data_IF_173820226297
#
_entry.id   IF_173820226297
#
_cell.length_a   1.000
_cell.length_b   1.000
_cell.length_c   1.000
_cell.angle_alpha   90.00
_cell.angle_beta   90.00
_cell.angle_gamma   90.00
#
_symmetry.space_group_name_H-M   'P 1'
#
loop_
_entity.id
_entity.type
_entity.pdbx_description
1 polymer ?
#
# COMPACT_ATOMS: atom_id res chain seq x y z
N UNK A 1 11.95 -31.36 15.04
CA UNK A 1 12.81 -30.03 14.97
C UNK A 1 11.41 -29.27 13.83
N UNK A 2 11.16 -29.95 12.87
CA UNK A 2 10.54 -29.80 11.47
C UNK A 2 9.11 -28.51 11.93
N UNK A 3 8.50 -29.30 12.68
CA UNK A 3 7.00 -29.15 13.37
C UNK A 3 7.45 -28.09 13.84
N UNK A 4 7.95 -28.01 14.40
CA UNK A 4 8.26 -27.06 15.80
C UNK A 4 8.79 -25.61 14.71
N UNK A 5 9.35 -25.58 13.93
CA UNK A 5 9.40 -24.41 13.03
C UNK A 5 8.63 -24.36 12.17
N UNK A 6 7.89 -25.16 11.75
CA UNK A 6 6.75 -25.15 10.86
C UNK A 6 5.62 -24.10 11.29
N UNK A 7 5.57 -24.62 12.73
CA UNK A 7 4.61 -23.68 13.80
C UNK A 7 5.01 -22.99 13.81
N UNK A 8 6.36 -22.30 14.12
CA UNK A 8 7.08 -21.03 14.44
C UNK A 8 6.88 -19.62 12.83
N UNK A 9 6.90 -20.32 12.01
CA UNK A 9 7.13 -19.56 10.45
C UNK A 9 5.40 -19.29 10.58
N UNK A 10 3.99 -20.07 10.50
CA UNK A 10 2.62 -20.09 10.19
C UNK A 10 2.42 -19.10 11.58
N UNK A 11 2.67 -19.09 12.47
CA UNK A 11 2.74 -18.18 13.61
C UNK A 11 3.38 -16.86 12.97
N UNK A 12 4.38 -16.32 12.79
CA UNK A 12 5.04 -15.13 12.47
C UNK A 12 4.11 -14.60 11.19
N UNK A 13 3.87 -15.60 10.25
CA UNK A 13 3.09 -14.83 9.19
C UNK A 13 1.64 -14.53 9.17
N UNK A 14 1.03 -15.33 10.30
CA UNK A 14 -0.48 -15.27 10.54
C UNK A 14 -0.34 -13.63 11.64
N UNK A 15 0.64 -13.15 12.24
CA UNK A 15 0.66 -12.08 13.06
C UNK A 15 0.48 -10.74 12.39
N UNK A 16 1.94 -11.31 10.97
CA UNK A 16 2.12 -10.18 9.94
C UNK A 16 0.82 -10.44 9.16
N UNK A 17 -0.25 -11.12 8.53
CA UNK A 17 -1.46 -10.65 8.15
C UNK A 17 -2.48 -10.07 9.01
N UNK A 18 -2.38 -10.71 9.96
CA UNK A 18 -3.26 -9.84 11.31
C UNK A 18 -3.01 -8.31 11.31
N UNK A 19 -2.29 -8.18 11.23
CA UNK A 19 -1.26 -6.46 11.27
C UNK A 19 -1.92 -5.69 10.05
N UNK A 20 -1.41 -6.49 8.86
CA UNK A 20 -1.65 -6.04 7.46
C UNK A 20 -3.22 -6.08 7.42
N UNK A 21 -4.00 -6.47 7.92
CA UNK A 21 -5.51 -6.91 7.96
C UNK A 21 -5.89 -5.24 8.55
N UNK A 22 -5.32 -5.44 9.61
CA UNK A 22 -5.79 -3.88 10.19
C UNK A 22 -5.00 -2.92 9.56
N UNK A 23 -4.38 -2.20 8.42
CA UNK A 23 -3.89 -1.61 8.17
C UNK A 23 -5.15 -1.03 6.79
N UNK A 24 -6.40 -2.27 6.42
CA UNK A 24 -7.56 -2.09 6.04
C UNK A 24 -9.13 -1.13 6.98
N UNK A 25 -8.60 -1.45 8.28
CA UNK A 25 -9.53 -0.85 9.24
C UNK A 25 -8.52 0.90 9.17
N UNK A 26 -7.63 0.73 8.91
CA UNK A 26 -6.61 2.41 8.65
C UNK A 26 -7.05 2.93 7.49
N UNK A 27 -6.72 2.11 6.44
CA UNK A 27 -7.45 3.17 5.19
C UNK A 27 -8.82 3.59 5.69
N UNK A 28 -10.33 2.67 6.22
CA UNK A 28 -11.41 3.06 6.52
C UNK A 28 -11.81 4.13 7.12
N UNK A 29 -10.95 4.39 8.42
CA UNK A 29 -10.63 5.42 9.28
C UNK A 29 -10.18 6.48 8.50
N UNK A 30 -9.23 6.68 7.78
CA UNK A 30 -8.25 7.68 6.71
C UNK A 30 -9.26 8.61 6.11
N UNK A 31 -9.66 7.32 5.32
CA UNK A 31 -10.90 8.24 4.61
C UNK A 31 -12.14 8.36 5.25
N UNK A 32 -12.65 7.75 6.27
CA UNK A 32 -13.70 8.64 6.84
C UNK A 32 -13.21 9.93 7.83
N UNK A 33 -12.40 10.02 7.73
CA UNK A 33 -11.65 10.88 8.58
C UNK A 33 -11.45 12.35 7.53
N UNK A 34 -11.12 12.16 6.05
CA UNK A 34 -10.72 13.21 5.16
C UNK A 34 -12.13 13.46 4.56
N UNK A 35 -12.68 12.65 3.89
CA UNK A 35 -14.43 12.42 3.38
C UNK A 35 -15.15 13.36 4.22
N UNK A 36 -16.18 14.55 3.17
CA UNK A 36 -16.96 14.87 3.64
C UNK A 36 -18.40 13.79 4.68
N UNK A 37 -19.07 14.52 5.90
CA UNK A 37 -19.68 13.70 7.03
C UNK A 37 -21.11 13.51 6.06
N UNK A 38 -21.39 13.73 5.17
CA UNK A 38 -22.28 12.96 4.45
C UNK A 38 -21.92 11.54 3.48
N UNK A 39 -20.61 11.34 3.67
CA UNK A 39 -20.08 10.29 2.38
C UNK A 39 -19.63 9.22 3.36
N UNK A 40 -19.24 9.68 4.87
CA UNK A 40 -18.86 8.46 5.82
C UNK A 40 -19.18 7.32 5.83
N UNK A 41 -20.18 6.85 5.84
CA UNK A 41 -20.70 5.13 6.23
C UNK A 41 -21.03 4.90 4.77
N UNK A 42 -20.70 5.49 3.38
CA UNK A 42 -20.12 4.63 2.64
C UNK A 42 -18.73 4.32 2.67
N UNK A 43 -17.69 5.05 3.34
CA UNK A 43 -16.06 5.08 3.58
C UNK A 43 -16.09 3.58 4.05
N UNK A 44 -16.78 3.88 4.98
CA UNK A 44 -16.97 2.18 5.70
C UNK A 44 -17.57 0.89 5.07
N UNK A 45 -18.37 1.36 5.06
CA UNK A 45 -19.14 -0.23 3.95
C UNK A 45 -18.35 -0.57 2.74
N UNK A 46 -17.76 0.44 2.20
CA UNK A 46 -16.63 -0.11 0.85
C UNK A 46 -15.22 -0.84 1.11
N UNK A 47 -14.76 -0.14 1.92
CA UNK A 47 -13.46 -1.26 2.32
C UNK A 47 -13.72 -2.20 2.48
N UNK A 48 -14.79 -2.70 3.61
CA UNK A 48 -14.92 -3.81 4.03
C UNK A 48 -15.60 -4.93 2.75
N UNK A 49 -16.63 -4.33 2.24
CA UNK A 49 -16.93 -5.17 0.83
C UNK A 49 -16.06 -5.37 -0.11
N UNK A 50 -15.12 -4.20 -0.33
CA UNK A 50 -13.56 -4.40 -1.06
C UNK A 50 -13.03 -5.52 -0.64
N UNK A 51 -12.66 -5.16 0.46
CA UNK A 51 -11.71 -6.82 1.12
C UNK A 51 -12.49 -7.93 0.91
N UNK A 52 -13.77 -8.16 1.16
CA UNK A 52 -14.64 -8.98 0.82
C UNK A 52 -14.74 -9.84 -0.81
N UNK A 53 -14.87 -9.07 -1.92
CA UNK A 53 -14.55 -8.94 -2.97
C UNK A 53 -13.18 -9.93 -3.51
N UNK A 54 -12.09 -8.66 -2.99
CA UNK A 54 -10.98 -9.06 -3.19
C UNK A 54 -10.72 -10.47 -2.55
N UNK A 55 -10.81 -10.96 -1.71
CA UNK A 55 -10.45 -12.26 -1.07
C UNK A 55 -11.01 -13.32 -2.40
N UNK A 56 -12.17 -13.00 -2.47
CA UNK A 56 -12.85 -13.78 -3.50
C UNK A 56 -12.10 -14.22 -4.76
N UNK A 57 -11.45 -13.08 -5.21
CA UNK A 57 -11.19 -12.75 -6.69
C UNK A 57 -9.27 -13.25 -6.55
N UNK A 58 -8.91 -13.17 -5.36
CA UNK A 58 -7.80 -13.81 -5.10
C UNK A 58 -7.33 -14.90 -5.14
N UNK A 59 -8.94 -15.52 -3.97
CA UNK A 59 -8.56 -17.06 -4.02
C UNK A 59 -8.78 -17.54 -5.18
N UNK A 60 -9.77 -17.43 -5.99
CA UNK A 60 -10.25 -18.20 -7.14
C UNK A 60 -9.40 -17.58 -8.52
N UNK A 61 -9.18 -16.74 -8.60
CA UNK A 61 -8.28 -16.73 -9.60
C UNK A 61 -6.51 -15.76 -9.48
N UNK A 62 -6.73 -15.03 -8.48
CA UNK A 62 -5.38 -14.49 -8.05
C UNK A 62 -4.22 -14.96 -8.04
N UNK A 63 -4.19 -15.53 -6.96
CA UNK A 63 -3.23 -16.38 -6.43
C UNK A 63 -2.67 -17.35 -7.34
N UNK A 64 -3.63 -18.64 -7.67
CA UNK A 64 -3.47 -19.31 -8.91
C UNK A 64 -2.21 -18.10 -10.01
N UNK A 65 -2.86 -17.22 -10.18
CA UNK A 65 -1.94 -16.50 -11.43
C UNK A 65 -0.41 -15.93 -11.05
N UNK A 66 -0.69 -15.19 -9.84
CA UNK A 66 1.00 -15.08 -9.44
C UNK A 66 1.84 -16.44 -8.78
N UNK A 67 1.10 -17.06 -7.83
CA UNK A 67 2.18 -17.97 -7.40
C UNK A 67 1.89 -19.81 -7.98
N UNK A 68 1.16 -19.53 -9.03
CA UNK A 68 0.28 -21.16 -9.97
C UNK A 68 0.08 -22.33 -8.48
N UNK A 69 -0.92 -21.53 -7.39
CA UNK A 69 -1.36 -22.09 -6.27
C UNK A 69 -2.64 -22.26 -6.35
N UNK A 70 -3.34 -23.63 -6.04
CA UNK A 70 -4.60 -23.65 -5.79
C UNK A 70 -5.39 -24.34 -4.53
N UNK A 71 -6.33 -24.27 -4.49
CA UNK A 71 -6.13 -24.59 -2.44
C UNK A 71 -7.74 -25.56 -2.52
N UNK A 72 -7.95 -26.34 -4.03
CA UNK A 72 -8.76 -27.44 -4.30
C UNK A 72 -9.00 -28.87 -3.95
N UNK A 73 -7.62 -29.08 -2.87
CA UNK A 73 -7.78 -30.33 -2.39
C UNK A 73 -8.00 -30.49 -0.89
N UNK A 74 -8.32 -31.91 -0.70
CA UNK A 74 -8.58 -32.29 1.21
C UNK A 74 -7.92 -31.17 2.16
N UNK A 75 -8.78 -31.39 2.76
CA UNK A 75 -8.15 -30.31 4.33
C UNK A 75 -7.20 -30.55 4.79
N UNK A 76 -6.93 -32.43 5.04
CA UNK A 76 -5.78 -32.62 6.00
C UNK A 76 -4.70 -32.27 4.78
N UNK A 77 -4.38 -32.39 3.77
CA UNK A 77 -3.27 -31.62 2.87
C UNK A 77 -3.21 -30.15 2.68
N UNK A 78 -4.50 -29.79 3.12
CA UNK A 78 -3.76 -28.12 3.00
C UNK A 78 -4.09 -27.36 4.60
N UNK A 79 -3.53 -28.79 5.57
CA UNK A 79 -3.05 -28.76 7.03
C UNK A 79 -1.64 -28.82 7.22
N UNK A 80 -0.84 -29.12 5.92
CA UNK A 80 0.44 -30.05 6.29
C UNK A 80 1.22 -28.39 6.62
N UNK A 81 2.30 -28.92 7.42
CA UNK A 81 3.12 -27.59 7.74
C UNK A 81 2.33 -26.65 8.34
N UNK A 82 1.26 -27.20 9.52
CA UNK A 82 -0.11 -25.93 10.17
C UNK A 82 -0.26 -24.97 9.48
N UNK A 83 -1.02 -25.02 7.74
CA UNK A 83 -1.08 -24.56 7.03
C UNK A 83 -0.67 -23.14 6.79
N UNK A 84 0.76 -23.58 6.45
CA UNK A 84 1.53 -22.18 6.14
C UNK A 84 1.23 -21.59 4.90
N UNK A 85 0.70 -22.40 3.76
CA UNK A 85 0.40 -21.93 2.64
C UNK A 85 -1.15 -21.11 2.64
N UNK A 86 -1.42 -21.83 3.44
CA UNK A 86 -3.40 -20.78 3.83
C UNK A 86 -2.99 -19.75 4.60
N UNK A 87 -2.20 -19.53 5.40
CA UNK A 87 -1.33 -18.35 5.91
C UNK A 87 -0.72 -17.04 4.96
N UNK A 88 -0.38 -17.73 4.25
CA UNK A 88 0.88 -16.95 3.15
C UNK A 88 -0.68 -16.51 2.32
N UNK A 89 -1.09 -17.07 1.64
CA UNK A 89 -2.26 -17.07 1.01
C UNK A 89 -3.34 -15.77 1.66
N UNK A 90 -3.14 -16.21 2.54
CA UNK A 90 -3.85 -14.73 3.71
C UNK A 90 -2.99 -13.25 4.03
N UNK A 91 -1.59 -13.31 3.74
CA UNK A 91 -1.05 -12.52 4.44
C UNK A 91 -0.90 -11.56 2.69
N UNK A 92 -0.61 -12.43 1.51
CA UNK A 92 -0.42 -11.87 0.23
C UNK A 92 -1.59 -11.41 0.36
N UNK A 93 -3.02 -11.92 0.23
CA UNK A 93 -4.39 -11.53 0.02
C UNK A 93 -4.56 -10.25 0.56
N UNK A 94 -4.11 -9.60 1.70
CA UNK A 94 -4.24 -8.45 2.77
C UNK A 94 -3.49 -7.34 1.87
N UNK A 95 -2.28 -7.39 1.49
CA UNK A 95 -0.96 -6.83 0.22
C UNK A 95 -1.76 -6.40 -1.05
N UNK A 96 -2.72 -7.53 -1.94
CA UNK A 96 -3.88 -7.55 -3.06
C UNK A 96 -4.55 -6.90 -2.69
N UNK A 97 -5.20 -6.41 -1.53
CA UNK A 97 -6.41 -6.11 -1.48
C UNK A 97 -6.48 -4.49 -1.01
N UNK A 98 -5.05 -4.32 -0.79
CA UNK A 98 -4.31 -2.99 -0.23
C UNK A 98 -4.95 -1.77 -1.66
N UNK A 99 -4.67 -2.57 -3.08
CA UNK A 99 -4.47 -2.17 -4.16
C UNK A 99 -5.62 -1.04 -4.42
N UNK A 100 -6.82 -1.80 -4.60
CA UNK A 100 -8.26 -1.67 -4.50
C UNK A 100 -8.27 -0.26 -3.50
N UNK A 101 -8.34 -0.86 -2.13
CA UNK A 101 -8.51 0.22 -1.48
C UNK A 101 -7.45 1.75 -1.60
N UNK A 102 -5.67 1.70 -1.74
CA UNK A 102 -5.50 2.54 -2.27
C UNK A 102 -6.52 3.77 -3.55
N UNK A 103 -6.92 3.07 -4.68
CA UNK A 103 -7.62 3.45 -5.47
C UNK A 103 -8.77 4.15 -5.27
N UNK A 104 -9.46 3.54 -4.04
CA UNK A 104 -11.14 4.35 -3.72
C UNK A 104 -10.99 5.27 -2.99
N UNK A 105 -9.59 5.54 -2.56
CA UNK A 105 -9.62 6.85 -1.49
C UNK A 105 -9.45 8.29 -2.75
N UNK A 106 -8.74 7.19 -3.68
CA UNK A 106 -8.65 8.60 -4.83
C UNK A 106 -9.91 9.10 -4.82
N UNK A 107 -10.59 8.01 -5.20
CA UNK A 107 -12.01 8.02 -6.17
C UNK A 107 -13.30 8.42 -5.54
N UNK A 108 -12.89 8.63 -3.97
CA UNK A 108 -14.16 8.95 -2.82
C UNK A 108 -15.15 10.07 -2.70
N UNK A 109 -16.12 9.89 -2.53
CA UNK A 109 -17.14 10.99 -2.86
C UNK A 109 -17.83 10.98 -4.11
N UNK A 110 -17.42 10.20 -5.09
CA UNK A 110 -18.42 10.01 -6.37
C UNK A 110 -17.93 8.82 -7.12
N UNK A 111 -17.49 7.82 -6.81
CA UNK A 111 -17.52 6.38 -7.70
C UNK A 111 -18.52 6.16 -7.11
N UNK A 112 -19.48 5.10 -8.21
CA UNK A 112 -20.34 4.04 -7.66
C UNK A 112 -20.03 2.99 -7.27
N UNK A 113 -20.57 2.80 -5.67
CA UNK A 113 -20.15 1.40 -5.41
C UNK A 113 -20.22 0.13 -6.03
N UNK A 114 -21.05 -0.24 -7.05
CA UNK A 114 -20.93 -1.54 -7.83
C UNK A 114 -19.99 -1.46 -8.92
N UNK A 115 -19.64 -0.65 -9.55
CA UNK A 115 -18.67 -0.53 -10.59
C UNK A 115 -17.88 -0.40 -10.25
N UNK A 116 -17.42 0.43 -8.87
CA UNK A 116 -16.07 0.16 -8.16
C UNK A 116 -15.82 -0.99 -7.70
N UNK A 117 -16.94 -1.62 -7.11
CA UNK A 117 -16.39 -3.13 -6.86
C UNK A 117 -15.91 -4.07 -8.02
N UNK A 118 -16.52 -4.20 -8.93
CA UNK A 118 -16.42 -4.91 -10.43
C UNK A 118 -14.83 -4.56 -10.56
N UNK A 119 -14.53 -3.16 -10.56
CA UNK A 119 -12.95 -2.96 -10.64
C UNK A 119 -12.06 -3.74 -9.43
N UNK A 120 -12.43 -3.44 -8.65
CA UNK A 120 -11.72 -4.11 -7.67
C UNK A 120 -11.36 -5.55 -7.65
N UNK A 121 -12.40 -6.02 -8.08
CA UNK A 121 -12.29 -7.53 -8.61
C UNK A 121 -11.31 -7.84 -9.57
N UNK A 122 -11.42 -6.88 -10.83
CA UNK A 122 -10.97 -7.04 -12.24
C UNK A 122 -9.10 -7.09 -11.62
N UNK A 123 -8.82 -5.87 -11.06
CA UNK A 123 -7.86 -5.79 -9.93
C UNK A 123 -6.91 -6.41 -9.34
N UNK A 124 -7.65 -7.25 -8.41
CA UNK A 124 -7.34 -8.20 -7.78
C UNK A 124 -7.16 -9.67 -8.10
N UNK A 125 -8.40 -10.14 -9.07
CA UNK A 125 -8.23 -11.11 -10.08
C UNK A 125 -6.96 -11.63 -11.26
N UNK A 126 -6.82 -10.19 -11.53
CA UNK A 126 -5.45 -10.34 -12.66
C UNK A 126 -4.59 -9.16 -12.39
N UNK A 127 -5.13 -7.96 -12.55
CA UNK A 127 -4.07 -6.64 -12.60
C UNK A 127 -2.56 -6.69 -11.86
N UNK A 128 -2.71 -6.89 -11.04
CA UNK A 128 -2.04 -6.88 -9.61
C UNK A 128 -1.55 -8.09 -9.82
N UNK A 129 -1.84 -9.04 -9.73
CA UNK A 129 -0.94 -10.58 -9.96
C UNK A 129 -0.38 -10.67 -10.41
N UNK A 130 -0.32 -10.14 -11.95
CA UNK A 130 0.76 -10.05 -12.82
C UNK A 130 2.20 -9.76 -12.70
N UNK A 131 1.90 -8.14 -11.51
CA UNK A 131 3.38 -7.67 -11.01
C UNK A 131 3.56 -8.24 -10.29
N UNK A 132 2.56 -8.66 -9.43
CA UNK A 132 3.24 -9.81 -7.91
C UNK A 132 3.68 -11.21 -8.23
N UNK A 133 3.50 -11.59 -9.11
CA UNK A 133 4.08 -13.20 -10.17
C UNK A 133 5.23 -12.56 -10.26
N UNK A 134 5.34 -11.70 -11.54
CA UNK A 134 7.00 -10.75 -11.85
C UNK A 134 7.84 -10.78 -10.78
N UNK A 135 7.55 -9.98 -9.57
CA UNK A 135 8.41 -9.52 -8.58
C UNK A 135 9.10 -10.42 -7.79
N UNK A 136 7.69 -11.21 -6.73
CA UNK A 136 8.10 -11.93 -5.64
C UNK A 136 7.61 -13.09 -5.74
N UNK A 137 7.65 -13.70 -7.33
CA UNK A 137 7.36 -15.13 -7.65
C UNK A 137 8.29 -15.68 -9.17
N UNK A 138 8.79 -14.71 -9.58
CA UNK A 138 9.37 -14.63 -10.71
C UNK A 138 8.89 -15.63 -11.86
N UNK A 139 7.98 -15.08 -12.08
CA UNK A 139 6.73 -15.48 -13.10
C UNK A 139 6.86 -14.73 -14.24
N UNK A 140 6.88 -15.52 -15.69
CA UNK A 140 6.84 -14.78 -16.77
C UNK A 140 7.93 -14.60 -17.14
N UNK A 141 9.04 -14.63 -16.90
CA UNK A 141 10.23 -14.78 -17.28
C UNK A 141 11.01 -13.20 -17.06
N UNK A 142 10.01 -12.52 -17.11
CA UNK A 142 10.64 -10.77 -16.83
C UNK A 142 11.77 -10.38 -16.08
N UNK A 143 11.55 -11.16 -15.04
CA UNK A 143 13.25 -10.85 -14.01
C UNK A 143 14.28 -11.31 -14.59
N UNK A 144 13.93 -12.99 -15.08
CA UNK A 144 15.25 -13.43 -15.81
C UNK A 144 15.74 -12.68 -17.31
N UNK A 145 14.97 -11.92 -17.61
CA UNK A 145 15.11 -10.24 -18.72
C UNK A 145 15.54 -9.60 -18.48
N UNK A 146 15.27 -9.20 -16.92
CA UNK A 146 15.93 -7.76 -16.27
C UNK A 146 16.98 -7.94 -15.54
N UNK A 147 17.53 -9.55 -15.82
CA UNK A 147 18.64 -9.66 -15.19
C UNK A 147 20.15 -9.68 -15.81
N UNK A 148 19.34 -10.33 -17.36
CA UNK A 148 20.07 -10.01 -18.58
C UNK A 148 20.42 -9.11 -19.06
N UNK A 149 19.67 -7.99 -19.36
CA UNK A 149 20.13 -6.79 -19.61
C UNK A 149 20.58 -5.85 -18.67
N UNK A 150 20.29 -5.42 -17.66
CA UNK A 150 21.04 -4.65 -16.66
C UNK A 150 21.51 -5.50 -15.63
N UNK A 151 21.71 -6.59 -15.59
CA UNK A 151 22.80 -7.00 -14.84
C UNK A 151 22.70 -7.73 -13.59
N UNK A 152 21.20 -7.39 -12.92
CA UNK A 152 20.39 -7.13 -11.84
C UNK A 152 19.03 -7.71 -11.77
N UNK A 153 18.70 -8.49 -10.66
CA UNK A 153 16.84 -8.48 -10.62
C UNK A 153 16.05 -7.07 -9.90
N UNK A 154 14.85 -6.84 -10.60
CA UNK A 154 14.14 -5.46 -10.43
C UNK A 154 13.83 -6.14 -8.43
N UNK A 155 14.50 -5.08 -7.33
CA UNK A 155 14.44 -5.93 -5.95
C UNK A 155 13.17 -4.56 -5.10
N UNK A 156 11.69 -4.91 -4.87
CA UNK A 156 11.06 -4.47 -4.33
C UNK A 156 10.78 -5.47 -2.81
N UNK A 157 10.72 -5.26 -1.99
CA UNK A 157 11.51 -6.24 -0.64
C UNK A 157 9.55 -6.56 -0.39
N UNK A 158 9.06 -5.31 0.28
CA UNK A 158 7.79 -5.14 0.52
C UNK A 158 6.72 -4.85 -0.60
N UNK A 159 7.41 -3.70 -1.44
CA UNK A 159 6.08 -3.05 -2.42
C UNK A 159 5.76 -1.71 -2.67
N UNK A 160 6.86 -1.09 -2.41
CA UNK A 160 7.16 0.28 -2.82
C UNK A 160 6.30 0.45 -4.00
N UNK A 161 7.05 -0.55 -5.06
CA UNK A 161 6.33 -0.57 -6.39
C UNK A 161 5.42 -1.26 -6.76
N UNK A 162 5.01 -2.20 -5.92
CA UNK A 162 4.14 -3.73 -6.30
C UNK A 162 2.92 -3.54 -5.80
N UNK A 163 2.68 -2.72 -4.79
CA UNK A 163 1.83 -2.48 -4.46
C UNK A 163 1.00 -0.86 -3.95
N UNK A 164 2.25 0.19 -3.95
CA UNK A 164 1.89 1.49 -4.14
C UNK A 164 1.66 2.22 -5.15
N UNK A 165 3.11 2.34 -5.70
CA UNK A 165 3.35 3.32 -6.72
C UNK A 165 2.18 2.09 -7.91
N UNK A 166 1.78 1.35 -8.59
CA UNK A 166 0.88 0.56 -9.05
C UNK A 166 -0.39 1.00 -8.80
N UNK A 167 -1.13 0.97 -7.38
CA UNK A 167 -1.99 1.17 -6.57
C UNK A 167 -2.25 2.83 -6.91
N UNK A 168 -1.35 3.80 -6.74
CA UNK A 168 -1.07 5.31 -6.93
C UNK A 168 -1.57 5.46 -8.86
N UNK A 169 -1.06 4.95 -9.71
CA UNK A 169 -0.86 5.11 -10.72
C UNK A 169 -2.28 4.65 -11.31
N UNK A 170 -2.67 3.11 -11.37
CA UNK A 170 -4.37 3.35 -11.24
C UNK A 170 -5.20 4.15 -10.73
N UNK A 171 -5.20 4.42 -9.53
CA UNK A 171 -5.26 5.92 -9.03
C UNK A 171 -5.71 6.68 -9.62
N UNK A 172 -4.60 7.25 -10.04
CA UNK A 172 -4.39 8.72 -10.75
C UNK A 172 -5.18 8.41 -12.05
N UNK A 173 -5.35 7.26 -12.99
CA UNK A 173 -6.76 6.75 -13.74
C UNK A 173 -7.52 7.04 -13.73
N UNK A 174 -8.08 6.25 -12.71
CA UNK A 174 -9.57 6.63 -11.74
C UNK A 174 -10.03 8.33 -11.76
N UNK A 175 -9.39 8.71 -10.99
CA UNK A 175 -9.19 10.16 -10.91
C UNK A 175 -9.72 10.96 -12.26
N UNK A 176 -8.39 10.85 -12.97
CA UNK A 176 -8.71 11.70 -14.25
C UNK A 176 -9.89 11.39 -15.08
N UNK A 177 -10.10 9.90 -14.85
CA UNK A 177 -11.74 9.59 -16.22
C UNK A 177 -12.80 9.87 -15.38
N UNK A 178 -12.61 9.66 -13.87
CA UNK A 178 -14.18 10.17 -12.89
C UNK A 178 -14.06 11.74 -12.69
N UNK A 179 -12.60 12.42 -12.83
CA UNK A 179 -13.00 13.93 -12.77
C UNK A 179 -13.37 14.19 -11.28
N UNK A 180 -13.27 16.08 -11.19
CA UNK A 180 -13.56 16.29 -9.83
C UNK A 180 -14.93 16.30 -9.35
N UNK A 181 -14.82 15.93 -8.18
CA UNK A 181 -16.08 15.94 -7.24
C UNK A 181 -17.19 18.05 -7.52
N UNK A 182 -18.09 17.52 -7.38
CA UNK A 182 -19.08 18.49 -7.87
C UNK A 182 -18.82 19.26 -6.42
N UNK A 183 -18.84 21.27 -7.10
CA UNK A 183 -18.51 22.05 -6.38
C UNK A 183 -16.64 22.00 -5.71
N UNK A 184 -16.04 21.50 -5.91
CA UNK A 184 -14.33 21.40 -5.71
C UNK A 184 -13.71 22.75 -6.70
N UNK A 185 -13.99 22.87 -7.24
CA UNK A 185 -13.63 23.87 -8.58
C UNK A 185 -14.77 24.59 -8.99
N UNK A 186 -14.56 25.95 -9.11
CA UNK A 186 -15.42 27.15 -9.51
C UNK A 186 -15.32 26.92 -11.08
N UNK A 187 -16.59 27.01 -12.06
CA UNK A 187 -16.76 27.04 -13.50
C UNK A 187 -16.33 28.16 -13.69
N UNK A 188 -15.76 29.42 -13.34
CA UNK A 188 -15.42 30.84 -13.68
C UNK A 188 -13.97 30.54 -13.69
N UNK A 189 -13.33 29.88 -13.68
CA UNK A 189 -11.89 29.04 -13.07
C UNK A 189 -11.43 29.87 -11.69
N UNK A 190 -12.09 30.40 -11.20
CA UNK A 190 -11.39 31.64 -10.23
C UNK A 190 -11.63 31.39 -8.68
N UNK A 191 -11.95 29.97 -8.51
CA UNK A 191 -11.64 29.44 -6.67
C UNK A 191 -11.73 27.80 -6.90
N UNK A 192 -11.25 27.16 -5.83
CA UNK A 192 -10.89 25.95 -5.09
C UNK A 192 -11.71 25.99 -4.09
N UNK A 193 -13.11 24.93 -3.53
CA UNK A 193 -13.45 25.09 -2.72
C UNK A 193 -12.98 24.17 -1.69
N UNK A 194 -12.74 24.70 -0.57
CA UNK A 194 -11.74 23.52 0.68
C UNK A 194 -12.57 22.75 0.89
N UNK A 195 -12.49 20.95 0.88
CA UNK A 195 -13.50 20.36 1.95
C UNK A 195 -12.48 19.65 2.57
N UNK A 196 -12.82 20.17 3.94
CA UNK A 196 -11.72 19.54 4.68
C UNK A 196 -12.44 18.73 5.73
N UNK A 197 -11.29 18.17 6.12
CA UNK A 197 -11.25 16.47 6.61
C UNK A 197 -12.83 17.07 7.60
N UNK A 198 -13.75 15.95 7.85
CA UNK A 198 -14.72 15.97 8.68
C UNK A 198 -14.31 15.73 10.26
N UNK A 199 -13.51 14.46 10.44
CA UNK A 199 -12.67 14.30 11.62
C UNK A 199 -11.19 14.61 11.97
N UNK A 200 -10.63 15.01 12.45
CA UNK A 200 -8.93 15.04 12.74
C UNK A 200 -8.94 13.44 13.40
N UNK A 201 -9.30 13.43 14.94
CA UNK A 201 -9.22 12.21 15.36
C UNK A 201 -9.30 10.43 14.47
N UNK A 202 -10.49 10.58 13.62
CA UNK A 202 -10.61 9.58 12.61
C UNK A 202 -9.37 9.61 11.79
N UNK A 203 -8.66 10.27 11.08
CA UNK A 203 -8.02 10.64 10.10
C UNK A 203 -6.68 10.37 10.72
N UNK A 204 -6.12 10.86 12.18
CA UNK A 204 -5.45 10.46 12.81
C UNK A 204 -5.24 8.94 12.99
N UNK A 205 -6.36 8.33 13.71
CA UNK A 205 -6.40 7.38 14.14
C UNK A 205 -6.12 6.03 13.08
N UNK A 206 -6.85 6.06 11.71
CA UNK A 206 -6.24 5.85 10.37
C UNK A 206 -4.94 5.89 9.90
N UNK A 207 -4.39 6.78 10.32
CA UNK A 207 -2.76 6.77 10.10
C UNK A 207 -1.72 6.44 10.86
N UNK A 208 -2.31 6.34 12.34
CA UNK A 208 -1.69 5.31 13.47
C UNK A 208 -1.67 3.93 13.27
N UNK A 209 -3.28 3.57 12.83
CA UNK A 209 -3.41 1.67 12.66
C UNK A 209 -2.44 1.68 11.27
N UNK A 210 -2.16 2.43 10.43
CA UNK A 210 -1.88 2.05 9.02
C UNK A 210 -0.21 2.05 9.43
N UNK A 211 0.08 2.68 10.29
CA UNK A 211 1.66 3.04 10.67
C UNK A 211 2.03 1.54 11.46
N UNK A 212 1.34 1.49 12.05
CA UNK A 212 1.10 0.11 12.69
C UNK A 212 1.48 -1.59 12.40
N UNK A 213 0.47 -1.03 11.34
CA UNK A 213 0.05 -2.01 10.63
C UNK A 213 1.83 -2.45 9.46
N UNK A 214 2.28 -1.38 9.62
CA UNK A 214 2.94 -1.11 8.05
C UNK A 214 4.42 -2.23 8.66
N UNK A 215 4.25 -2.24 10.19
CA UNK A 215 5.47 -3.15 10.71
C UNK A 215 5.28 -4.92 10.42
N UNK A 216 3.76 -5.11 10.30
CA UNK A 216 3.67 -6.14 9.46
C UNK A 216 4.31 -6.69 8.07
N UNK A 217 3.82 -5.10 7.71
CA UNK A 217 3.39 -5.19 6.33
C UNK A 217 5.18 -5.64 5.50
N UNK A 218 6.54 -4.96 6.17
CA UNK A 218 7.85 -4.65 6.15
C UNK A 218 8.37 -6.10 6.63
N UNK A 219 8.10 -6.00 8.08
CA UNK A 219 9.44 -7.57 8.36
C UNK A 219 8.42 -8.67 8.28
N UNK A 220 7.46 -8.50 8.31
CA UNK A 220 6.95 -10.41 8.01
C UNK A 220 6.87 -10.72 6.51
N UNK A 221 7.77 -9.53 5.32
CA UNK A 221 7.72 -9.78 4.41
C UNK A 221 8.63 -10.90 4.15
N UNK A 222 9.73 -10.76 5.28
CA UNK A 222 10.19 -12.27 5.34
C UNK A 222 9.74 -13.55 5.29
N UNK A 223 8.82 -13.75 5.60
CA UNK A 223 7.56 -14.87 5.53
C UNK A 223 7.96 -15.97 6.22
N UNK A 224 9.29 -15.91 7.01
CA UNK A 224 10.12 -17.10 7.61
C UNK A 224 10.40 -16.47 8.98
N UNK A 225 10.52 -17.25 9.88
CA UNK A 225 11.55 -16.59 10.91
C UNK A 225 12.94 -16.51 11.10
N UNK A 226 13.69 -17.64 10.18
CA UNK A 226 14.94 -17.57 9.88
C UNK A 226 15.35 -16.62 9.24
N UNK A 227 14.83 -15.70 8.31
CA UNK A 227 14.80 -14.69 7.59
C UNK A 227 14.33 -13.18 8.15
N UNK A 228 14.13 -13.06 9.26
CA UNK A 228 13.22 -11.70 9.76
C UNK A 228 14.90 -11.20 9.99
N UNK A 229 14.33 -9.64 10.29
CA UNK A 229 15.27 -8.60 10.14
C UNK A 229 14.62 -7.79 11.13
N UNK A 230 15.60 -7.07 11.88
CA UNK A 230 15.89 -5.95 12.81
C UNK A 230 16.29 -5.13 12.04
N UNK A 231 16.84 -4.52 10.80
CA UNK A 231 16.97 -3.92 9.96
C UNK A 231 16.18 -3.46 9.40
N UNK A 232 14.91 -4.51 8.86
CA UNK A 232 13.75 -3.81 8.15
C UNK A 232 12.80 -2.96 9.43
N UNK A 233 12.74 -3.69 10.43
CA UNK A 233 12.17 -3.04 11.50
C UNK A 233 12.43 -1.37 11.88
N UNK A 234 13.96 -1.18 11.98
CA UNK A 234 14.52 -0.19 12.24
C UNK A 234 14.62 0.82 10.56
N UNK A 235 15.12 0.13 9.50
CA UNK A 235 14.52 0.94 8.29
C UNK A 235 13.28 1.79 8.49
N UNK A 236 12.23 1.04 8.84
CA UNK A 236 10.38 1.52 8.98
C UNK A 236 10.41 2.76 9.41
N UNK A 237 10.94 2.24 10.36
CA UNK A 237 10.70 3.29 11.79
C UNK A 237 11.73 4.62 11.44
N UNK A 238 13.04 4.61 10.93
CA UNK A 238 13.75 5.70 10.58
C UNK A 238 12.88 6.39 9.39
N UNK A 239 12.24 5.87 8.29
CA UNK A 239 11.88 6.24 7.09
C UNK A 239 10.21 6.96 7.68
N UNK A 240 9.37 6.29 8.68
CA UNK A 240 8.37 7.02 8.97
C UNK A 240 8.98 7.93 9.72
N UNK A 241 9.72 8.17 10.76
CA UNK A 241 10.58 9.32 11.52
C UNK A 241 10.29 10.76 10.49
N UNK A 242 11.31 9.98 9.42
CA UNK A 242 11.86 11.04 8.25
C UNK A 242 10.80 11.42 7.16
N UNK A 243 9.66 10.99 7.16
CA UNK A 243 8.36 11.63 6.69
C UNK A 243 7.57 12.51 7.66
N UNK A 244 7.37 11.86 8.93
CA UNK A 244 6.72 13.44 9.82
C UNK A 244 7.21 14.56 9.55
N UNK A 245 8.93 13.97 9.73
CA UNK A 245 9.51 15.72 10.40
C UNK A 245 9.52 16.38 9.40
N UNK A 246 9.49 15.87 7.55
CA UNK A 246 9.77 16.44 6.82
C UNK A 246 8.56 16.91 6.57
N UNK A 247 7.12 16.43 6.85
CA UNK A 247 5.95 16.77 6.18
C UNK A 247 5.21 17.70 7.33
N UNK A 248 5.58 17.88 8.59
CA UNK A 248 5.15 18.94 9.47
C UNK A 248 6.24 20.06 9.05
N UNK A 249 7.40 19.95 8.73
CA UNK A 249 8.15 21.75 8.33
C UNK A 249 7.52 21.90 7.34
N UNK A 250 7.30 20.85 5.71
CA UNK A 250 6.88 21.69 4.51
C UNK A 250 5.39 21.73 4.74
N UNK A 251 4.38 21.00 5.09
CA UNK A 251 3.02 21.03 5.84
C UNK A 251 2.86 22.39 6.49
N UNK A 252 3.64 22.80 7.55
CA UNK A 252 3.40 24.10 8.51
C UNK A 252 2.78 23.52 9.56
N UNK A 253 2.89 22.21 9.98
CA UNK A 253 2.27 22.00 11.08
C UNK A 253 0.35 21.41 10.53
N UNK A 254 0.28 21.69 9.38
CA UNK A 254 -0.86 20.89 8.87
C UNK A 254 -1.33 19.58 9.02
N UNK A 255 -2.64 19.01 10.13
CA UNK A 255 -2.77 17.81 10.48
C UNK A 255 -3.15 16.51 9.20
N UNK A 256 -3.44 17.29 8.11
CA UNK A 256 -3.54 16.04 7.03
C UNK A 256 -2.30 15.67 6.70
N UNK A 257 -1.57 16.98 6.50
CA UNK A 257 0.22 16.44 6.25
C UNK A 257 0.79 15.82 7.50
N UNK A 258 0.53 16.21 8.36
CA UNK A 258 1.34 15.68 9.36
C UNK A 258 1.05 13.86 9.79
N UNK A 259 -0.04 13.38 9.44
CA UNK A 259 -0.49 12.05 9.80
C UNK A 259 -0.78 11.43 8.76
N UNK A 260 -0.18 11.80 7.08
CA UNK A 260 0.01 11.20 6.06
C UNK A 260 2.05 11.28 5.38
N UNK A 261 2.71 12.19 6.23
CA UNK A 261 3.86 12.19 6.55
C UNK A 261 4.74 10.53 6.94
N UNK A 262 4.18 10.39 8.00
CA UNK A 262 5.11 8.81 7.98
C UNK A 262 4.51 7.52 7.18
N UNK A 263 3.40 7.79 6.70
CA UNK A 263 2.80 6.78 5.48
C UNK A 263 3.87 7.08 4.50
N UNK A 264 3.37 8.69 3.66
CA UNK A 264 4.84 8.22 2.64
C UNK A 264 6.18 8.28 2.90
N UNK A 265 6.80 8.29 3.91
CA UNK A 265 7.85 7.47 4.63
C UNK A 265 7.57 5.86 4.21
N UNK A 266 7.03 5.24 5.04
CA UNK A 266 6.49 4.00 4.85
C UNK A 266 6.13 3.35 3.57
N UNK A 267 5.56 4.73 2.63
CA UNK A 267 5.67 3.76 1.59
C UNK A 267 6.94 3.62 0.47
N UNK A 268 7.67 4.29 0.89
CA UNK A 268 9.01 4.34 -0.04
C UNK A 268 10.15 3.93 0.64
N UNK A 269 10.14 3.24 1.76
CA UNK A 269 11.09 2.47 2.14
C UNK A 269 10.45 0.93 2.17
N UNK A 270 9.26 0.45 1.17
CA UNK A 270 9.42 -0.82 1.55
C UNK A 270 9.76 -1.73 0.53
N UNK A 271 10.53 -1.06 -0.17
CA UNK A 271 11.53 -1.33 -1.88
C UNK A 271 12.78 -1.94 -1.31
N UNK A 272 13.24 -1.18 -0.07
CA UNK A 272 14.65 -1.14 0.04
C UNK A 272 14.91 -1.82 1.45
N UNK A 273 14.24 -1.56 2.49
CA UNK A 273 13.72 -1.90 3.82
C UNK A 273 14.88 -2.55 4.44
N UNK A 274 15.41 -3.77 3.52
CA UNK A 274 15.92 -5.19 4.42
C UNK A 274 17.62 -4.72 3.70
N UNK A 275 17.68 -3.58 2.85
CA UNK A 275 18.88 -3.36 1.54
C UNK A 275 19.94 -2.22 2.35
N UNK A 276 18.47 -0.77 2.67
CA UNK A 276 19.70 0.32 3.28
C UNK A 276 19.63 0.48 4.35
N UNK A 277 21.02 1.36 4.73
CA UNK A 277 21.06 1.88 6.03
C UNK A 277 20.33 2.92 6.72
N UNK A 278 19.74 2.60 8.21
CA UNK A 278 19.10 3.44 8.94
C UNK A 278 18.40 4.69 8.38
N UNK A 279 20.51 5.48 8.71
CA UNK A 279 20.39 6.92 7.69
C UNK A 279 19.68 7.23 6.54
N UNK A 280 20.01 5.93 6.01
CA UNK A 280 19.36 5.87 4.36
C UNK A 280 18.42 6.22 4.37
N UNK A 281 17.59 5.26 4.97
CA UNK A 281 15.71 4.64 5.55
C UNK A 281 15.49 6.10 5.68
N UNK A 282 16.15 7.18 6.92
CA UNK A 282 15.66 8.45 7.11
C UNK A 282 15.55 9.72 6.19
N UNK A 283 16.36 9.28 5.55
CA UNK A 283 16.72 10.52 4.07
C UNK A 283 15.62 10.23 3.16
N UNK A 284 15.22 8.69 2.95
CA UNK A 284 14.34 8.28 1.99
C UNK A 284 13.09 8.76 2.52
N UNK A 285 12.46 8.11 3.81
CA UNK A 285 11.30 8.93 3.73
C UNK A 285 11.27 10.40 4.33
N UNK A 286 12.24 11.01 4.77
CA UNK A 286 12.31 12.61 4.48
C UNK A 286 11.43 13.32 3.00
N UNK A 287 12.45 12.51 1.69
CA UNK A 287 12.01 12.76 0.63
C UNK A 287 10.57 12.60 0.21
N UNK A 288 10.27 11.38 0.93
CA UNK A 288 8.50 11.02 0.86
C UNK A 288 8.07 11.80 1.34
N UNK A 289 7.67 12.60 2.70
CA UNK A 289 7.95 13.40 3.28
C UNK A 289 7.19 14.62 2.15
N UNK A 290 8.20 14.85 1.81
CA UNK A 290 8.52 16.18 1.10
C UNK A 290 7.70 16.37 -0.29
N UNK A 291 7.66 14.91 -1.01
CA UNK A 291 7.04 14.63 -2.28
C UNK A 291 5.51 14.43 -2.40
N UNK A 292 5.15 13.86 -1.03
CA UNK A 292 3.40 14.16 -0.60
C UNK A 292 3.32 15.51 -0.51
N UNK A 293 3.98 16.46 0.51
CA UNK A 293 3.13 17.67 0.49
C UNK A 293 3.31 18.37 -0.50
N UNK A 294 4.49 18.35 -1.22
CA UNK A 294 4.50 19.36 -2.49
C UNK A 294 3.35 19.26 -3.52
N UNK A 295 3.73 17.87 -4.10
CA UNK A 295 3.03 17.11 -4.88
C UNK A 295 0.91 16.70 -4.57
N UNK A 296 0.74 17.10 -3.55
CA UNK A 296 -0.50 17.00 -3.17
C UNK A 296 -0.90 18.59 -3.57
N UNK A 297 -0.19 19.63 -3.24
CA UNK A 297 -0.57 20.58 -3.54
C UNK A 297 -0.60 21.22 -4.90
N UNK A 298 0.27 20.74 -5.49
CA UNK A 298 0.67 20.70 -6.38
C UNK A 298 -0.81 20.05 -7.77
N UNK A 299 -1.20 18.85 -7.38
CA UNK A 299 -2.02 18.14 -8.21
C UNK A 299 -3.14 18.81 -7.69
N UNK A 300 -3.71 19.43 -6.32
CA UNK A 300 -4.97 19.76 -6.35
C UNK A 300 -5.59 21.12 -6.82
N UNK A 301 -3.72 21.82 -7.08
CA UNK A 301 -4.20 23.44 -8.08
C UNK A 301 -3.92 23.15 -9.45
N UNK A 302 -3.70 22.09 -10.13
CA UNK A 302 -3.84 21.43 -11.35
C UNK A 302 -5.45 21.13 -11.23
N UNK A 303 -6.09 20.95 -10.77
CA UNK A 303 -7.76 20.69 -11.00
C UNK A 303 -7.42 19.05 -10.84
N UNK A 304 -6.79 18.21 -10.90
CA UNK A 304 -6.74 16.84 -9.92
C UNK A 304 -7.09 16.98 -8.67
N UNK A 305 -8.58 16.36 -8.97
CA UNK A 305 -9.28 16.38 -7.56
C UNK A 305 -9.03 14.83 -6.68
N UNK A 306 -8.03 14.32 -6.16
CA UNK A 306 -7.70 13.59 -5.71
C UNK A 306 -7.91 13.57 -4.24
N UNK A 307 -8.77 12.90 -3.32
CA UNK A 307 -9.26 13.13 -2.17
C UNK A 307 -8.24 12.51 -1.27
N UNK A 308 -8.01 11.92 -0.90
CA UNK A 308 -6.91 11.67 -0.44
C UNK A 308 -5.27 12.11 -0.51
N UNK A 309 -5.22 12.37 -1.97
CA UNK A 309 -3.49 12.04 -2.24
C UNK A 309 -2.68 11.05 -2.63
N UNK A 310 -3.92 10.27 -3.22
CA UNK A 310 -3.32 8.51 -3.55
C UNK A 310 -2.37 8.51 -4.25
N UNK A 311 -2.23 9.23 -5.24
CA UNK A 311 -1.21 9.22 -6.52
C UNK A 311 0.08 9.88 -5.79
N UNK A 312 0.28 11.71 -5.46
CA UNK A 312 1.31 11.36 -5.30
C UNK A 312 1.54 10.56 -3.37
N UNK A 313 0.80 10.18 -2.74
CA UNK A 313 1.32 9.38 -1.57
C UNK A 313 1.89 7.88 -1.91
N UNK A 314 1.13 7.08 -2.80
CA UNK A 314 1.66 6.11 -3.20
C UNK A 314 2.04 5.49 -4.39
N UNK A 315 1.24 6.54 -6.01
CA UNK A 315 2.10 6.72 -6.86
C UNK A 315 3.71 6.99 -7.23
N UNK A 316 4.07 8.59 -6.48
CA UNK A 316 5.46 8.98 -6.89
C UNK A 316 6.18 8.72 -5.55
N UNK A 317 5.35 8.59 -3.93
CA UNK A 317 6.53 7.97 -3.13
C UNK A 317 6.51 6.46 -3.71
N UNK A 318 5.83 5.52 -4.01
CA UNK A 318 6.46 4.48 -4.06
C UNK A 318 7.14 4.19 -5.33
N UNK A 319 7.02 5.37 -6.34
CA UNK A 319 8.22 5.46 -7.48
C UNK A 319 9.44 5.82 -7.26
N UNK A 320 9.74 6.96 -6.13
CA UNK A 320 10.90 6.79 -5.69
C UNK A 320 11.34 6.05 -4.60
N UNK A 321 10.54 4.87 -4.06
CA UNK A 321 10.81 4.13 -2.98
C UNK A 321 11.75 2.99 -3.64
N UNK A 322 11.50 2.71 -5.19
CA UNK A 322 12.05 1.77 -5.98
C UNK A 322 13.30 2.35 -6.30
N UNK A 323 13.39 3.62 -6.83
CA UNK A 323 14.25 4.39 -7.24
C UNK A 323 15.80 4.35 -6.06
N UNK A 324 14.92 4.70 -4.96
CA UNK A 324 16.43 4.92 -3.84
C UNK A 324 16.35 3.56 -3.43
N UNK A 325 15.98 2.26 -3.34
CA UNK A 325 16.01 0.91 -3.38
C UNK A 325 17.73 1.23 -4.27
N UNK A 326 18.02 1.26 -5.16
CA UNK A 326 19.12 1.07 -6.05
C UNK A 326 20.18 2.73 -5.56
N UNK A 327 19.36 3.32 -4.96
CA UNK A 327 20.48 4.24 -4.28
C UNK A 327 21.55 4.14 -3.45
N UNK A 328 20.47 3.92 -2.55
CA UNK A 328 20.50 3.31 -0.99
C UNK A 328 21.09 1.96 -0.35
N UNK A 329 21.16 0.81 -1.60
CA UNK A 329 21.22 -0.32 -1.48
C UNK A 329 22.44 -1.01 -2.00
N UNK A 330 22.93 0.28 -2.57
CA UNK A 330 24.73 -0.28 -3.07
C UNK A 330 25.26 -0.37 -1.91
N UNK A 331 26.39 -1.70 -2.22
CA UNK A 331 27.44 -1.84 -1.33
C UNK A 331 28.53 -0.97 -1.64
N UNK A 332 29.28 -0.92 -0.43
CA UNK A 332 30.46 -0.14 -0.79
C UNK A 332 31.40 -1.29 -0.74
#
# INVERSE_FOLDING_TARGET
>A
MDGLKAGADTLFLLIGAILVLSMHAGFAFLELGTVRSKNQVNALVKILSDFAVSTLAYFFIGYSLAYGVTFFTGAEALMQKNGYELVKFFFLLTFAAAVPAIVSGGIAERARFGPQLAASFLIVALLYPLFEGIVWNQQFGVQAWLKQAFGEEFHDFAGSIVVHAIGGWIGLAAVLLLGARSGRYSKDGKGMTAHPPSSIPFLALGAWVLSVGWFGFNVMSAQALDKISGLVALNSLMAMAGGTLVALVAGRNDPGFVHNGPLAGLVAVCAGSDIMHPVGALVVGGVAGGIFVYMFNWTQNRRVDDVLGVWPLHGLCGAWGGIAAGIFGLKA
#
